data_IF_824838803782
#
_entry.id   IF_824838803782
#
_cell.length_a   1.000
_cell.length_b   1.000
_cell.length_c   1.000
_cell.angle_alpha   90.00
_cell.angle_beta   90.00
_cell.angle_gamma   90.00
#
_symmetry.space_group_name_H-M   'P 1'
#
loop_
_entity.id
_entity.type
_entity.pdbx_description
1 polymer ?
#
# COMPACT_ATOMS: atom_id res chain seq x y z
N UNK A 1 4.77 1.82 -9.10
CA UNK A 1 4.55 0.62 -8.82
C UNK A 1 3.82 0.24 -9.80
N UNK A 2 3.92 -1.07 -10.28
CA UNK A 2 3.63 -1.79 -11.45
C UNK A 2 2.85 -3.07 -10.75
N UNK A 3 3.15 -4.36 -9.77
CA UNK A 3 2.77 -5.12 -9.47
C UNK A 3 2.15 -4.82 -7.85
N UNK A 4 1.41 -5.20 -7.00
CA UNK A 4 0.75 -5.40 -5.74
C UNK A 4 0.56 -7.18 -5.66
N UNK A 5 1.25 -7.50 -4.51
CA UNK A 5 1.45 -8.45 -4.14
C UNK A 5 1.22 -8.96 -2.86
N UNK A 6 0.87 -10.34 -2.09
CA UNK A 6 0.99 -10.51 -0.65
C UNK A 6 1.25 -11.91 -0.82
N UNK A 7 2.45 -12.23 0.53
CA UNK A 7 3.00 -13.21 0.54
C UNK A 7 2.14 -14.29 1.60
N UNK A 8 1.71 -15.33 1.37
CA UNK A 8 0.63 -16.42 1.77
C UNK A 8 0.89 -16.77 3.28
N UNK A 9 0.22 -16.62 4.65
CA UNK A 9 0.67 -17.12 6.01
C UNK A 9 1.01 -18.29 5.98
N UNK A 10 0.33 -19.47 5.10
CA UNK A 10 0.35 -20.94 5.08
C UNK A 10 1.11 -21.79 3.98
N UNK A 11 1.36 -21.51 3.00
CA UNK A 11 2.54 -22.04 2.32
C UNK A 11 3.26 -21.12 1.81
N UNK A 12 3.68 -19.81 2.22
CA UNK A 12 4.60 -18.62 1.52
C UNK A 12 4.71 -18.09 0.28
N UNK A 13 3.86 -18.93 -0.41
CA UNK A 13 4.01 -18.40 -1.97
C UNK A 13 3.40 -16.94 -1.94
N UNK A 14 3.88 -16.10 -3.37
CA UNK A 14 3.32 -14.86 -3.76
C UNK A 14 2.34 -15.13 -4.50
N UNK A 15 1.13 -14.29 -4.08
CA UNK A 15 -0.04 -14.07 -4.80
C UNK A 15 -0.03 -12.49 -5.59
N UNK A 16 -0.62 -12.66 -6.31
CA UNK A 16 -0.78 -10.86 -7.26
C UNK A 16 -2.00 -10.88 -6.69
N UNK A 17 -2.11 -9.42 -5.90
CA UNK A 17 -3.50 -9.02 -5.85
C UNK A 17 -4.20 -7.74 -6.83
N UNK A 18 -4.75 -8.20 -7.83
CA UNK A 18 -5.28 -7.49 -8.81
C UNK A 18 -5.25 -6.24 -8.84
N UNK A 19 -6.53 -5.83 -7.34
CA UNK A 19 -6.99 -4.19 -7.29
C UNK A 19 -6.30 -3.70 -6.19
N UNK A 20 -5.29 -2.49 -6.64
CA UNK A 20 -4.62 -1.60 -5.50
C UNK A 20 -5.79 -1.46 -3.68
N UNK A 21 -6.70 -1.01 -4.36
CA UNK A 21 -7.58 -1.37 -2.89
C UNK A 21 -7.41 -2.35 -1.96
N UNK A 22 -8.07 -3.95 -2.81
CA UNK A 22 -7.61 -4.92 -1.46
C UNK A 22 -6.70 -5.16 -1.17
N UNK A 23 -5.34 -4.81 -2.07
CA UNK A 23 -3.50 -4.27 -1.48
C UNK A 23 -4.20 -4.19 -0.12
N UNK A 24 -4.45 -2.76 -0.59
CA UNK A 24 -4.05 -1.74 0.80
C UNK A 24 -4.94 -2.25 2.42
N UNK A 25 -6.24 -2.85 2.32
CA UNK A 25 -7.16 -3.03 3.13
C UNK A 25 -6.30 -4.36 3.62
N UNK A 26 -5.92 -5.16 3.16
CA UNK A 26 -4.89 -6.58 3.49
C UNK A 26 -3.64 -6.20 4.27
N UNK A 27 -2.99 -5.37 3.70
CA UNK A 27 -2.01 -4.71 4.40
C UNK A 27 -2.17 -3.80 5.95
N UNK A 28 -3.39 -3.33 5.78
CA UNK A 28 -3.96 -2.43 7.10
C UNK A 28 -4.01 -3.07 8.17
N UNK A 29 -4.89 -4.45 7.94
CA UNK A 29 -5.27 -5.58 8.77
C UNK A 29 -4.19 -6.84 8.79
N UNK A 30 -3.04 -6.94 8.54
CA UNK A 30 -2.55 -7.94 8.10
C UNK A 30 -1.97 -8.68 9.18
N UNK A 31 -1.69 -7.81 10.28
CA UNK A 31 -1.27 -8.92 11.58
C UNK A 31 -2.56 -9.29 12.00
N UNK A 32 -3.76 -8.80 12.41
CA UNK A 32 -5.07 -9.60 12.91
C UNK A 32 -5.63 -10.51 11.79
N UNK A 33 -5.23 -10.49 10.10
CA UNK A 33 -5.82 -11.47 9.14
C UNK A 33 -4.74 -11.34 8.02
N UNK A 34 -4.12 -12.46 9.03
CA UNK A 34 -2.61 -12.40 7.81
C UNK A 34 -3.31 -13.21 6.60
N UNK A 35 -2.62 -12.92 5.26
CA UNK A 35 -3.58 -13.10 3.71
C UNK A 35 -3.24 -14.65 3.87
N UNK A 36 -4.31 -15.60 3.23
CA UNK A 36 -4.10 -17.01 2.83
C UNK A 36 -4.40 -17.36 1.48
N UNK A 37 -4.31 -17.86 0.96
CA UNK A 37 -4.58 -18.05 -0.64
C UNK A 37 -6.21 -18.42 -1.05
N UNK A 38 -6.55 -18.97 -0.26
CA UNK A 38 -8.39 -19.09 -0.40
C UNK A 38 -9.06 -17.60 0.14
N UNK A 39 -8.34 -17.05 0.20
CA UNK A 39 -8.99 -15.20 -0.06
C UNK A 39 -8.83 -14.68 -1.58
N UNK A 40 -8.17 -15.29 -2.26
CA UNK A 40 -8.63 -15.17 -4.25
C UNK A 40 -9.71 -16.10 -4.65
N UNK A 41 -10.45 -15.53 -5.47
CA UNK A 41 -11.20 -16.20 -5.63
C UNK A 41 -10.89 -17.91 -6.32
N UNK A 42 -9.39 -17.42 -7.11
CA UNK A 42 -9.08 -18.80 -8.01
C UNK A 42 -8.03 -19.30 -6.90
N UNK A 43 -7.43 -18.77 -5.63
CA UNK A 43 -5.97 -18.98 -4.77
C UNK A 43 -6.20 -20.06 -4.21
N UNK A 44 -4.88 -21.22 -4.45
CA UNK A 44 -4.70 -22.46 -4.01
C UNK A 44 -3.28 -22.32 -3.02
N UNK A 45 -3.07 -23.39 -2.28
CA UNK A 45 -1.86 -23.34 -1.69
C UNK A 45 -1.24 -24.51 -2.76
N UNK A 46 -1.86 -24.99 -3.17
CA UNK A 46 -1.33 -26.58 -4.16
C UNK A 46 -0.77 -25.51 -5.58
N UNK A 47 -0.93 -24.87 -5.95
CA UNK A 47 -0.80 -24.30 -7.12
C UNK A 47 0.85 -23.52 -7.41
N UNK A 48 1.43 -23.63 -8.18
CA UNK A 48 2.77 -22.44 -8.21
C UNK A 48 2.41 -21.20 -7.47
N UNK A 49 3.68 -20.77 -7.53
CA UNK A 49 3.21 -18.86 -6.91
C UNK A 49 2.88 -18.34 -8.66
N UNK A 50 2.04 -16.69 -7.92
CA UNK A 50 1.78 -15.85 -9.71
C UNK A 50 2.85 -15.35 -9.57
N UNK A 51 4.25 -15.41 -8.64
CA UNK A 51 5.35 -14.27 -8.65
C UNK A 51 6.42 -14.85 -8.12
N UNK A 52 7.97 -14.94 -8.63
CA UNK A 52 8.59 -15.46 -7.67
C UNK A 52 9.64 -14.02 -7.53
N UNK A 53 10.43 -14.15 -6.16
CA UNK A 53 11.08 -13.58 -5.96
C UNK A 53 12.66 -13.48 -6.74
N UNK A 54 13.01 -12.19 -7.51
CA UNK A 54 13.90 -12.41 -8.70
C UNK A 54 14.98 -11.19 -8.94
N UNK A 55 16.02 -11.01 -9.33
CA UNK A 55 16.54 -9.84 -9.76
C UNK A 55 16.14 -9.00 -11.08
N UNK A 56 14.78 -9.33 -11.11
CA UNK A 56 14.09 -8.38 -12.91
C UNK A 56 13.69 -7.42 -12.45
N UNK A 57 13.47 -7.43 -11.39
CA UNK A 57 12.35 -6.04 -10.27
C UNK A 57 12.71 -5.56 -9.23
N UNK A 58 12.47 -4.52 -8.86
CA UNK A 58 13.31 -3.86 -7.41
C UNK A 58 11.78 -3.96 -6.26
N UNK A 59 12.03 -5.05 -5.68
CA UNK A 59 11.45 -5.77 -4.31
C UNK A 59 10.88 -4.74 -3.07
N UNK A 60 9.80 -4.52 -2.83
CA UNK A 60 9.58 -3.76 -1.82
C UNK A 60 8.02 -4.05 -0.73
N UNK A 61 8.27 -4.32 0.34
CA UNK A 61 7.25 -4.44 1.23
C UNK A 61 7.08 -3.17 2.33
N UNK A 62 5.98 -3.12 2.38
CA UNK A 62 5.19 -2.19 3.41
C UNK A 62 5.18 -2.83 4.56
N UNK A 63 4.91 -2.22 5.77
CA UNK A 63 4.86 -2.81 6.86
C UNK A 63 3.70 -2.86 7.15
N UNK A 64 3.36 -3.57 8.19
CA UNK A 64 1.93 -4.13 8.43
C UNK A 64 1.19 -2.73 9.52
N UNK A 65 -0.15 -2.74 9.09
CA UNK A 65 -0.78 -1.74 9.62
C UNK A 65 -0.94 -0.29 8.94
N UNK A 66 -0.33 -0.21 8.14
CA UNK A 66 -0.79 0.94 7.35
C UNK A 66 -2.09 1.34 7.29
N UNK A 67 -2.81 2.12 7.06
CA UNK A 67 -4.06 2.57 7.22
C UNK A 67 -4.44 2.55 5.72
N UNK A 68 -5.35 2.29 5.13
CA UNK A 68 -6.13 2.46 3.97
C UNK A 68 -6.26 3.73 3.33
N UNK A 69 -6.05 4.52 2.81
CA UNK A 69 -6.65 5.78 2.01
C UNK A 69 -8.08 6.46 2.54
N UNK A 70 -8.05 7.38 2.80
CA UNK A 70 -9.14 7.83 2.85
C UNK A 70 -10.13 7.78 2.15
N UNK A 71 -11.21 7.87 1.77
CA UNK A 71 -12.63 7.63 0.47
C UNK A 71 -11.77 8.74 -0.43
N UNK A 72 -11.55 8.76 -1.75
CA UNK A 72 -10.86 9.36 -2.81
C UNK A 72 -9.80 10.00 -2.58
N UNK A 73 -9.13 10.04 -1.63
CA UNK A 73 -7.79 10.35 -1.60
C UNK A 73 -7.07 8.79 -2.22
N UNK A 74 -5.68 9.02 -2.68
CA UNK A 74 -4.80 8.11 -3.64
C UNK A 74 -3.60 8.43 -2.79
N UNK A 75 -3.03 7.00 -2.43
CA UNK A 75 -1.63 7.01 -1.43
C UNK A 75 -0.34 6.71 -2.32
N UNK A 76 0.32 7.35 -2.84
CA UNK A 76 1.05 6.93 -4.35
C UNK A 76 2.82 6.73 -3.19
N UNK A 77 3.17 5.60 -3.70
CA UNK A 77 4.56 5.09 -3.85
C UNK A 77 5.51 5.22 -4.44
N UNK A 78 6.51 6.05 -4.77
CA UNK A 78 7.53 6.08 -5.91
C UNK A 78 9.14 6.01 -5.29
N UNK A 79 9.66 5.04 -6.37
CA UNK A 79 10.83 4.53 -6.09
C UNK A 79 11.46 6.13 -6.44
N UNK A 80 12.78 6.19 -6.12
CA UNK A 80 13.52 7.76 -6.54
C UNK A 80 14.69 7.00 -7.64
N UNK A 81 15.06 7.64 -8.45
CA UNK A 81 15.67 7.18 -9.79
C UNK A 81 17.29 6.87 -8.86
N UNK A 82 17.68 5.60 -9.25
CA UNK A 82 18.56 4.87 -8.76
C UNK A 82 18.21 3.82 -7.54
N UNK A 83 17.07 4.06 -7.39
CA UNK A 83 16.37 2.79 -6.55
C UNK A 83 16.28 2.59 -5.33
N UNK A 84 17.82 3.82 -4.36
CA UNK A 84 18.33 3.22 -3.06
C UNK A 84 16.99 3.98 -2.31
N UNK A 85 15.94 4.50 -2.28
CA UNK A 85 15.19 5.08 -1.69
C UNK A 85 13.42 5.28 -2.54
N UNK A 86 12.92 5.36 -1.14
CA UNK A 86 11.05 5.15 -2.07
C UNK A 86 10.53 6.77 -1.12
N UNK A 87 9.66 7.49 -2.07
CA UNK A 87 8.86 8.34 -1.41
C UNK A 87 7.16 8.12 -1.64
N UNK A 88 6.15 8.96 -0.56
CA UNK A 88 5.41 8.51 -0.16
C UNK A 88 4.55 9.99 -0.35
N UNK A 89 3.41 9.91 -1.55
CA UNK A 89 2.84 10.98 -1.35
C UNK A 89 0.99 10.62 -1.18
N UNK A 90 0.05 11.58 -0.79
CA UNK A 90 -0.62 11.69 -1.13
C UNK A 90 -1.76 12.65 -2.56
N UNK A 91 -2.48 12.04 -3.11
CA UNK A 91 -3.36 13.27 -3.69
C UNK A 91 -4.88 13.26 -3.54
N UNK A 92 -5.49 14.24 -2.90
CA UNK A 92 -6.56 14.70 -2.88
C UNK A 92 -7.40 15.01 -3.82
N UNK A 93 -8.76 14.03 -3.04
CA UNK A 93 -10.20 14.65 -4.60
C UNK A 93 -10.28 15.59 -5.70
N UNK A 94 -9.53 16.47 -4.97
CA UNK A 94 -9.43 17.97 -5.82
C UNK A 94 -7.82 18.02 -6.63
N UNK A 95 -6.86 16.70 -6.69
CA UNK A 95 -5.71 16.46 -7.23
C UNK A 95 -4.38 17.25 -6.60
N UNK A 96 -4.63 17.65 -5.50
CA UNK A 96 -3.70 18.17 -4.56
C UNK A 96 -2.74 17.08 -4.09
N UNK A 97 -1.49 17.36 -4.42
CA UNK A 97 0.02 17.23 -3.98
C UNK A 97 -0.03 17.01 -2.74
N UNK A 98 0.20 16.15 -1.45
CA UNK A 98 0.06 16.13 -0.13
C UNK A 98 2.00 15.18 -0.01
N UNK A 99 2.68 15.85 0.52
CA UNK A 99 3.94 15.43 0.77
C UNK A 99 4.47 14.98 2.10
N UNK A 100 3.41 15.55 3.00
CA UNK A 100 4.20 15.07 4.79
C UNK A 100 2.67 15.56 5.35
N UNK A 101 2.87 15.36 6.63
CA UNK A 101 1.32 15.34 7.66
C UNK A 101 1.19 16.62 7.61
N UNK A 102 2.18 18.00 7.64
CA UNK A 102 1.83 19.30 7.80
C UNK A 102 0.93 19.47 6.64
N UNK A 103 1.11 18.80 4.86
CA UNK A 103 -0.19 19.49 4.25
C UNK A 103 -1.35 18.91 4.45
N UNK A 104 -1.14 17.32 5.18
CA UNK A 104 -2.51 16.94 5.10
C UNK A 104 -3.45 18.28 6.60
N UNK A 105 -2.56 18.59 7.46
CA UNK A 105 -3.47 19.26 8.42
C UNK A 105 -3.89 20.74 8.20
N UNK A 106 -2.79 20.89 6.65
CA UNK A 106 -2.68 22.40 6.11
C UNK A 106 -4.24 22.13 5.27
N UNK A 107 -4.36 20.85 4.63
CA UNK A 107 -5.68 20.49 3.57
C UNK A 107 -6.97 20.41 4.61
N UNK A 108 -6.54 19.65 5.23
CA UNK A 108 -8.03 19.42 6.34
C UNK A 108 -8.58 21.13 6.55
N UNK A 109 -7.63 21.73 7.29
CA UNK A 109 -8.05 22.88 8.06
C UNK A 109 -8.64 23.63 7.14
N UNK A 110 -8.69 23.89 5.90
CA UNK A 110 -9.10 24.51 4.69
C UNK A 110 -10.54 23.81 3.97
N UNK A 111 -10.44 22.89 4.20
CA UNK A 111 -11.43 21.79 3.52
C UNK A 111 -12.36 20.93 4.83
N UNK A 112 -12.99 22.29 5.88
CA UNK A 112 -13.74 21.50 6.81
C UNK A 112 -15.26 20.59 6.84
N UNK A 113 -16.00 21.24 5.73
CA UNK A 113 -16.54 20.70 5.72
C UNK A 113 -17.44 19.50 5.01
N UNK A 114 -16.18 18.91 4.02
CA UNK A 114 -16.11 17.96 3.25
C UNK A 114 -15.12 16.55 4.12
N UNK A 115 -14.33 17.40 5.21
CA UNK A 115 -13.15 16.38 5.58
C UNK A 115 -12.76 16.44 7.01
N UNK A 116 -13.62 17.12 7.51
CA UNK A 116 -13.54 17.42 8.73
C UNK A 116 -13.61 15.93 9.78
N UNK A 117 -14.02 15.47 9.63
CA UNK A 117 -14.05 13.74 9.64
C UNK A 117 -12.79 12.90 10.29
N UNK A 118 -11.83 13.61 9.16
CA UNK A 118 -10.28 12.81 9.01
C UNK A 118 -9.78 13.56 9.78
N UNK A 119 -8.20 12.49 9.91
CA UNK A 119 -7.50 13.34 11.48
C UNK A 119 -6.27 12.59 10.49
N UNK A 120 -5.12 13.16 11.11
CA UNK A 120 -3.47 13.01 10.29
C UNK A 120 -3.44 11.57 10.67
N UNK A 121 -3.85 10.48 11.43
CA UNK A 121 -3.81 9.40 11.69
C UNK A 121 -4.42 8.29 10.60
N UNK A 122 -5.16 9.19 10.01
CA UNK A 122 -5.69 8.54 8.69
C UNK A 122 -4.99 8.32 7.36
N UNK A 123 -3.71 9.21 7.72
CA UNK A 123 -2.62 9.23 6.92
C UNK A 123 -1.38 8.61 7.19
N UNK A 124 -0.39 7.84 5.98
CA UNK A 124 0.62 7.22 6.75
C UNK A 124 1.78 7.71 5.27
N UNK A 125 2.63 8.40 5.93
CA UNK A 125 3.85 8.72 4.77
C UNK A 125 5.00 7.73 4.65
N UNK A 126 4.30 6.66 5.55
CA UNK A 126 5.88 5.13 5.83
C UNK A 126 5.69 4.19 4.93
N UNK A 127 6.98 4.18 4.34
CA UNK A 127 7.23 4.04 2.73
C UNK A 127 7.74 2.72 3.01
N UNK A 128 7.60 1.57 2.08
CA UNK A 128 8.35 0.31 1.92
C UNK A 128 9.51 -0.32 2.45
N UNK A 129 10.18 -1.38 2.51
CA UNK A 129 11.16 -0.84 2.60
C UNK A 129 11.74 -1.95 1.42
N UNK A 130 13.19 -1.63 0.95
CA UNK A 130 14.02 -2.45 -0.32
C UNK A 130 13.95 -3.74 0.16
N UNK A 131 13.70 -5.15 -0.38
CA UNK A 131 14.52 -6.02 0.00
C UNK A 131 15.56 -6.73 -1.14
N UNK A 132 15.37 -6.32 -2.23
CA UNK A 132 16.08 -6.64 -2.95
C UNK A 132 16.02 -5.91 -4.58
N UNK A 133 17.60 -5.32 -4.75
CA UNK A 133 17.45 -4.59 -6.21
C UNK A 133 17.73 -5.08 -7.28
#
# INVERSE_FOLDING_TARGET
>A
VDIWSAQCSECFKWRVIPEKGDYEEMRCNLVEHPFACNRLPEGSCDVPPDIEINNERVWMIDKPGIPTPPRGFERNVFLRKGCARCDCNYTTPCGKNLRANADVAAFLKTNPEEYGHLKGEDFSFSVPKILLE
#
